data_IF_136842905755
#
_entry.id   IF_136842905755
#
_cell.length_a   1.000
_cell.length_b   1.000
_cell.length_c   1.000
_cell.angle_alpha   90.00
_cell.angle_beta   90.00
_cell.angle_gamma   90.00
#
_symmetry.space_group_name_H-M   'P 1'
#
loop_
_entity.id
_entity.type
_entity.pdbx_description
1 polymer ?
#
# COMPACT_ATOMS: atom_id res chain seq x y z
N UNK A 1 15.03 8.06 -14.78
CA UNK A 1 15.14 6.94 -16.11
C UNK A 1 14.57 5.94 -16.37
N UNK A 2 14.88 5.54 -17.38
CA UNK A 2 13.97 4.59 -18.43
C UNK A 2 13.76 3.14 -17.05
N UNK A 3 13.00 2.37 -17.35
CA UNK A 3 13.13 0.94 -16.32
C UNK A 3 13.77 -0.23 -17.29
N UNK A 4 14.85 -1.11 -16.48
CA UNK A 4 15.20 -2.17 -17.21
C UNK A 4 14.42 -3.40 -17.28
N UNK A 5 14.49 -3.97 -18.40
CA UNK A 5 14.03 -5.23 -18.29
C UNK A 5 13.16 -5.26 -17.21
N UNK A 6 12.16 -6.51 -16.98
CA UNK A 6 11.57 -6.97 -16.21
C UNK A 6 12.33 -8.12 -15.33
N UNK A 7 12.28 -8.98 -13.99
CA UNK A 7 12.91 -10.17 -13.78
C UNK A 7 12.13 -11.29 -14.18
N UNK A 8 12.61 -12.25 -14.85
CA UNK A 8 11.86 -13.95 -15.37
C UNK A 8 11.38 -14.13 -13.72
N UNK A 9 11.99 -14.50 -13.21
CA UNK A 9 11.56 -14.62 -11.01
C UNK A 9 11.98 -13.17 -10.13
N UNK A 10 11.31 -12.96 -9.78
CA UNK A 10 11.45 -12.11 -8.63
C UNK A 10 11.64 -12.82 -7.15
N UNK A 11 12.80 -12.42 -7.04
CA UNK A 11 13.57 -12.63 -5.96
C UNK A 11 13.74 -11.95 -4.36
N UNK A 12 12.71 -11.10 -4.21
CA UNK A 12 12.16 -10.27 -3.08
C UNK A 12 10.98 -11.06 -2.16
N UNK A 13 10.90 -10.13 -1.28
CA UNK A 13 10.17 -11.05 -0.35
C UNK A 13 8.33 -9.49 0.20
N UNK A 14 7.33 -10.37 -0.38
CA UNK A 14 6.17 -9.53 0.57
C UNK A 14 6.01 -9.89 1.68
N UNK A 15 6.05 -8.71 2.15
CA UNK A 15 5.50 -8.42 3.76
C UNK A 15 4.16 -8.26 3.48
N UNK A 16 3.34 -8.31 4.89
CA UNK A 16 2.61 -7.91 5.43
C UNK A 16 2.85 -6.23 6.36
N UNK A 17 1.86 -5.98 6.51
CA UNK A 17 2.22 -4.77 7.26
C UNK A 17 1.17 -3.89 7.77
N UNK A 18 0.47 -3.05 9.03
CA UNK A 18 -0.50 -3.08 9.52
C UNK A 18 -0.70 -1.53 8.86
N UNK A 19 -2.37 -1.29 8.99
CA UNK A 19 -2.51 -0.08 8.21
C UNK A 19 -3.07 0.65 9.22
N UNK A 20 -3.51 0.13 10.54
CA UNK A 20 -4.20 0.80 11.24
C UNK A 20 -3.66 2.54 11.82
N UNK A 21 -2.24 2.71 11.92
CA UNK A 21 -1.27 3.56 12.43
C UNK A 21 -1.61 4.51 11.86
N UNK A 22 -1.62 4.18 9.88
CA UNK A 22 -2.32 5.37 9.36
C UNK A 22 -3.52 5.90 9.31
N UNK A 23 -4.14 5.53 9.88
CA UNK A 23 -5.90 5.25 9.45
C UNK A 23 -6.54 6.14 11.07
N UNK A 24 -5.77 6.63 11.81
CA UNK A 24 -5.87 6.82 13.30
C UNK A 24 -6.51 5.73 14.39
N UNK A 25 -6.09 4.72 13.54
CA UNK A 25 -6.78 3.14 14.40
C UNK A 25 -7.82 2.47 13.89
N UNK A 26 -8.43 3.32 12.91
CA UNK A 26 -9.97 2.70 12.32
C UNK A 26 -9.82 2.61 10.57
N UNK A 27 -9.27 1.97 9.95
CA UNK A 27 -9.41 1.54 8.63
C UNK A 27 -10.83 1.35 7.92
N UNK A 28 -11.61 0.97 8.53
CA UNK A 28 -12.60 0.63 8.27
C UNK A 28 -13.45 1.64 8.05
N UNK A 29 -13.60 2.55 8.82
CA UNK A 29 -14.12 4.15 8.25
C UNK A 29 -13.41 4.74 7.16
N UNK A 30 -12.46 4.58 6.86
CA UNK A 30 -11.92 4.84 5.27
C UNK A 30 -12.61 3.63 4.48
N UNK A 31 -12.83 2.05 4.37
CA UNK A 31 -13.06 1.57 3.70
C UNK A 31 -11.64 0.91 3.02
N UNK A 32 -10.73 0.94 4.24
CA UNK A 32 -9.22 0.22 4.15
C UNK A 32 -9.20 -1.06 4.86
N UNK A 33 -8.48 -2.20 4.69
CA UNK A 33 -8.09 -3.23 5.18
C UNK A 33 -7.05 -3.14 6.52
N UNK A 34 -7.10 -3.99 7.37
CA UNK A 34 -6.07 -3.51 8.88
C UNK A 34 -4.48 -3.89 8.14
N UNK A 35 -4.81 -4.87 7.23
CA UNK A 35 -3.77 -4.68 6.73
C UNK A 35 -3.32 -4.59 4.83
N UNK A 36 -2.31 -4.23 4.83
CA UNK A 36 -1.46 -4.13 3.59
C UNK A 36 -0.23 -4.74 3.19
N UNK A 37 0.45 -4.90 1.96
CA UNK A 37 1.42 -5.83 1.72
C UNK A 37 2.45 -4.74 1.26
N UNK A 38 4.05 -4.81 1.54
CA UNK A 38 5.24 -4.39 0.42
C UNK A 38 5.81 -5.20 -0.20
N UNK A 39 6.37 -5.02 -1.18
CA UNK A 39 6.88 -6.22 -2.02
C UNK A 39 8.84 -5.21 -1.55
N UNK A 40 9.55 -6.17 -1.35
CA UNK A 40 11.22 -5.63 -1.09
C UNK A 40 11.89 -6.15 -1.89
N UNK A 41 12.55 -5.80 -2.70
CA UNK A 41 13.71 -6.21 -3.71
C UNK A 41 14.89 -6.89 -2.57
N UNK A 42 15.84 -7.99 -2.93
CA UNK A 42 17.28 -8.10 -2.08
C UNK A 42 17.73 -6.73 -2.03
N UNK A 43 18.12 -5.91 -3.51
CA UNK A 43 19.02 -4.62 -3.17
C UNK A 43 18.46 -3.67 -3.03
N UNK A 44 17.01 -3.62 -1.54
CA UNK A 44 16.44 -2.38 -1.69
C UNK A 44 16.33 -2.92 0.36
N UNK A 45 16.80 -3.69 0.66
CA UNK A 45 16.86 -4.19 2.24
C UNK A 45 17.64 -2.80 3.11
N UNK A 46 19.12 -2.39 2.50
CA UNK A 46 19.59 -1.39 2.81
C UNK A 46 19.57 0.16 2.38
N UNK A 47 17.86 0.59 1.84
CA UNK A 47 17.92 1.21 1.41
C UNK A 47 17.85 2.15 0.29
N UNK A 48 17.56 3.30 -0.31
CA UNK A 48 18.34 3.50 -1.43
C UNK A 48 17.51 3.58 -2.80
N UNK A 49 15.93 3.00 -2.42
CA UNK A 49 15.27 2.37 -3.97
C UNK A 49 14.35 3.56 -3.72
N UNK A 50 13.43 3.41 -5.30
CA UNK A 50 12.32 4.26 -4.93
C UNK A 50 11.02 3.46 -4.46
N UNK A 51 9.60 4.45 -4.76
CA UNK A 51 8.49 3.40 -4.11
C UNK A 51 7.48 3.66 -4.85
N UNK A 52 6.98 2.41 -5.48
CA UNK A 52 6.02 2.57 -6.54
C UNK A 52 4.89 2.32 -5.24
N UNK A 53 3.66 3.18 -5.78
CA UNK A 53 2.57 2.68 -4.93
C UNK A 53 1.38 2.26 -6.07
N UNK A 54 0.98 0.64 -5.48
CA UNK A 54 0.30 -0.49 -6.32
C UNK A 54 -1.31 -0.07 -5.84
N UNK A 55 -2.48 0.66 -6.42
CA UNK A 55 -3.89 0.35 -6.06
C UNK A 55 -4.58 -0.77 -7.00
N UNK A 56 -4.97 -1.74 -6.14
CA UNK A 56 -5.71 -2.58 -6.86
C UNK A 56 -7.60 -2.17 -7.08
N UNK A 57 -8.02 -2.68 -8.33
CA UNK A 57 -9.13 -2.46 -9.04
C UNK A 57 -10.19 -2.54 -7.70
N UNK A 58 -11.91 -2.23 -8.37
CA UNK A 58 -12.84 -2.91 -7.54
C UNK A 58 -12.71 -4.08 -7.51
N UNK A 59 -13.49 -4.97 -6.30
CA UNK A 59 -13.44 -6.18 -6.38
C UNK A 59 -12.08 -6.85 -6.36
N UNK A 60 -10.75 -6.35 -6.13
CA UNK A 60 -9.39 -7.02 -6.52
C UNK A 60 -8.85 -6.61 -5.16
N UNK A 61 -9.61 -6.41 -3.74
CA UNK A 61 -8.71 -6.25 -2.47
C UNK A 61 -8.51 -7.63 -2.17
N UNK A 62 -7.71 -7.99 -1.33
CA UNK A 62 -7.16 -9.31 -0.70
C UNK A 62 -8.49 -10.24 0.05
N UNK A 63 -9.73 -9.61 0.28
CA UNK A 63 -10.44 -10.21 1.18
C UNK A 63 -11.37 -10.86 -0.47
N UNK A 64 -11.65 -10.39 -1.49
CA UNK A 64 -12.11 -10.81 -2.60
C UNK A 64 -11.35 -12.00 -3.46
N UNK A 65 -10.42 -11.66 -3.59
CA UNK A 65 -9.58 -12.79 -4.42
C UNK A 65 -8.13 -13.26 -3.65
N UNK A 66 -7.93 -12.68 -2.77
CA UNK A 66 -6.65 -13.41 -2.34
C UNK A 66 -5.49 -12.72 -2.69
N UNK A 67 -4.21 -13.09 -2.82
CA UNK A 67 -2.76 -12.03 -3.12
C UNK A 67 -2.75 -11.73 -4.24
N UNK A 68 -4.17 -12.49 -5.47
CA UNK A 68 -3.94 -12.42 -6.76
C UNK A 68 -3.31 -10.96 -7.17
N UNK A 69 -3.91 -10.21 -6.95
CA UNK A 69 -2.95 -8.63 -7.30
C UNK A 69 -1.92 -8.57 -6.66
N UNK A 70 -1.98 -8.64 -5.71
CA UNK A 70 -0.08 -8.82 -5.07
C UNK A 70 1.17 -9.86 -5.38
N UNK A 71 0.77 -10.70 -6.17
CA UNK A 71 1.49 -11.91 -6.52
C UNK A 71 1.65 -11.63 -8.22
N UNK A 72 0.58 -11.40 -8.56
CA UNK A 72 0.22 -11.79 -10.09
C UNK A 72 -0.03 -10.41 -11.13
N UNK A 73 -0.15 -9.32 -10.41
CA UNK A 73 -0.14 -8.24 -11.22
C UNK A 73 0.81 -7.86 -12.13
N UNK A 74 2.10 -8.23 -12.03
CA UNK A 74 3.67 -8.16 -12.72
C UNK A 74 4.35 -7.07 -12.08
N UNK A 75 3.61 -6.50 -10.72
CA UNK A 75 5.17 -5.56 -10.56
C UNK A 75 5.97 -5.70 -9.56
N UNK A 76 6.32 -7.02 -9.25
CA UNK A 76 7.15 -7.32 -8.23
C UNK A 76 8.81 -8.29 -9.37
N UNK A 77 8.06 -8.13 -10.84
CA UNK A 77 8.79 -8.64 -11.11
C UNK A 77 9.73 -7.78 -11.87
N UNK A 78 8.81 -6.44 -11.87
CA UNK A 78 9.97 -5.15 -11.90
C UNK A 78 10.85 -4.00 -11.34
N UNK A 79 9.92 -4.19 -10.01
CA UNK A 79 10.55 -3.94 -8.95
C UNK A 79 11.99 -4.39 -8.55
N UNK A 80 11.79 -6.36 -8.40
CA UNK A 80 13.36 -6.43 -8.27
C UNK A 80 14.57 -6.06 -9.28
N UNK A 81 14.19 -5.79 -10.53
CA UNK A 81 14.89 -5.52 -11.74
C UNK A 81 15.89 -4.28 -11.52
N UNK A 82 14.51 -3.20 -11.05
CA UNK A 82 14.50 -1.84 -10.96
C UNK A 82 14.89 -1.01 -9.93
N UNK A 83 15.52 -1.93 -8.90
CA UNK A 83 15.49 -1.15 -7.55
C UNK A 83 14.02 -0.56 -6.94
N UNK A 84 12.83 -0.93 -7.04
CA UNK A 84 11.91 -0.41 -6.64
C UNK A 84 10.98 -1.16 -4.99
N UNK A 85 10.85 -0.48 -4.22
CA UNK A 85 10.05 -1.27 -3.43
C UNK A 85 7.75 -1.14 -3.79
N UNK A 86 7.57 -1.77 -3.72
CA UNK A 86 6.08 -2.01 -4.04
C UNK A 86 5.38 -2.17 -3.09
N UNK A 87 4.38 -0.74 -2.79
CA UNK A 87 3.60 -0.42 -1.67
C UNK A 87 1.63 -0.78 -2.28
N UNK A 88 1.41 -2.16 -1.50
CA UNK A 88 -0.26 -2.50 -1.80
C UNK A 88 -1.03 -2.24 -0.92
N UNK A 89 -1.10 -0.81 -0.54
CA UNK A 89 -2.23 -0.82 0.34
C UNK A 89 -3.66 -1.81 -0.24
N UNK A 90 -4.22 -1.88 0.97
CA UNK A 90 -5.58 -2.58 0.70
C UNK A 90 -6.83 -1.74 1.24
N UNK A 91 -7.62 -1.31 0.17
CA UNK A 91 -9.09 -0.98 0.31
C UNK A 91 -9.68 -2.13 0.93
N UNK A 92 -10.85 -2.27 0.99
CA UNK A 92 -11.80 -3.47 1.37
C UNK A 92 -13.49 -2.49 1.24
N UNK A 93 -14.48 -3.98 0.52
CA UNK A 93 -15.78 -3.46 1.03
C UNK A 93 -16.36 -3.18 2.02
N UNK A 94 -17.17 -1.86 2.17
CA UNK A 94 -17.74 -1.42 3.71
C UNK A 94 -18.59 -0.94 3.05
N UNK A 95 -20.17 -1.41 4.37
CA UNK A 95 -21.32 -1.02 4.34
C UNK A 95 -21.28 -0.33 5.74
N UNK A 96 -21.98 0.43 5.82
CA UNK A 96 -22.40 0.71 7.44
C UNK A 96 -21.87 2.42 7.72
N UNK A 97 -22.72 2.58 9.14
CA UNK A 97 -22.19 3.66 9.55
C UNK A 97 -20.69 4.13 10.11
N UNK A 98 -20.10 5.42 9.49
CA UNK A 98 -18.89 5.56 9.91
C UNK A 98 -18.90 6.10 11.52
N UNK A 99 -17.73 5.26 12.64
CA UNK A 99 -18.11 5.45 13.63
C UNK A 99 -17.93 6.90 14.67
N UNK A 100 -18.78 7.60 15.24
CA UNK A 100 -18.89 8.78 15.71
C UNK A 100 -19.60 9.72 15.04
N UNK A 101 -20.00 9.35 13.70
CA UNK A 101 -20.39 10.19 12.89
C UNK A 101 -21.77 9.48 12.48
N UNK A 102 -22.28 10.28 11.25
CA UNK A 102 -24.12 10.26 10.88
C UNK A 102 -23.74 9.33 9.45
N UNK A 103 -22.53 9.59 9.05
CA UNK A 103 -21.59 9.40 7.68
C UNK A 103 -22.24 7.97 7.65
N UNK A 104 -22.87 7.68 6.43
CA UNK A 104 -22.82 6.21 5.81
C UNK A 104 -22.02 5.92 4.55
N UNK A 105 -21.06 4.71 5.04
CA UNK A 105 -19.92 4.50 4.29
C UNK A 105 -20.35 3.12 3.30
N UNK A 106 -20.53 3.69 2.01
CA UNK A 106 -21.34 2.23 1.27
C UNK A 106 -20.10 2.38 -0.27
N UNK A 107 -19.32 1.26 0.13
CA UNK A 107 -18.49 0.77 -0.51
C UNK A 107 -18.73 -0.78 -0.94
N UNK A 108 -19.34 -1.03 -1.52
CA UNK A 108 -19.50 -2.86 -1.75
C UNK A 108 -18.81 -3.70 -1.70
N UNK A 109 -17.95 -2.79 -3.35
CA UNK A 109 -16.91 -3.40 -4.30
C UNK A 109 -15.46 -3.51 -3.69
N UNK A 110 -14.95 -2.69 -2.37
CA UNK A 110 -13.83 -2.20 -2.03
C UNK A 110 -12.60 -1.46 -3.13
N UNK A 111 -13.35 -0.35 -3.69
CA UNK A 111 -12.89 0.33 -4.27
C UNK A 111 -11.85 1.70 -3.78
N UNK A 112 -11.28 2.05 -4.12
CA UNK A 112 -10.53 3.39 -3.31
C UNK A 112 -11.38 4.42 -3.69
N UNK A 113 -11.90 5.81 -3.04
CA UNK A 113 -12.55 6.78 -2.92
C UNK A 113 -12.71 7.48 -4.34
N UNK A 114 -13.51 7.44 -5.12
CA UNK A 114 -13.49 8.02 -6.76
C UNK A 114 -14.80 8.87 -6.52
N UNK A 115 -15.80 8.58 -5.46
CA UNK A 115 -17.39 8.91 -5.40
C UNK A 115 -17.51 9.75 -4.19
N UNK A 116 -16.73 9.96 -3.37
CA UNK A 116 -16.98 10.67 -2.24
C UNK A 116 -17.66 9.59 -1.03
N UNK A 117 -17.74 8.54 -0.48
CA UNK A 117 -18.01 7.69 0.54
C UNK A 117 -17.37 8.25 1.31
N UNK A 118 -16.15 8.53 1.26
CA UNK A 118 -15.10 9.00 3.00
C UNK A 118 -15.42 10.53 2.91
N UNK A 119 -15.87 11.38 2.27
CA UNK A 119 -16.70 12.60 2.19
C UNK A 119 -16.48 13.20 1.24
N UNK A 120 -16.20 14.72 1.54
CA UNK A 120 -16.71 15.40 0.36
C UNK A 120 -15.23 15.95 -0.29
N UNK A 121 -14.07 16.03 0.42
CA UNK A 121 -12.67 16.09 0.43
C UNK A 121 -11.70 15.13 -0.08
N UNK A 122 -12.71 14.00 -0.61
CA UNK A 122 -12.17 12.50 -0.97
C UNK A 122 -10.82 12.75 -2.32
N UNK A 123 -11.20 13.59 -3.23
CA UNK A 123 -9.89 13.93 -4.05
C UNK A 123 -9.02 15.04 -4.09
N UNK A 124 -8.91 15.25 -2.53
CA UNK A 124 -7.99 16.27 -2.02
C UNK A 124 -7.23 15.60 -1.36
N UNK A 125 -5.93 16.25 -1.61
CA UNK A 125 -4.43 15.99 -0.79
C UNK A 125 -4.88 15.59 1.14
N UNK A 126 -5.94 16.44 1.27
CA UNK A 126 -6.70 16.25 2.76
C UNK A 126 -7.49 14.82 2.92
N UNK A 127 -8.06 14.29 1.60
CA UNK A 127 -9.08 13.03 2.23
C UNK A 127 -8.33 11.83 2.95
N UNK A 128 -9.46 11.32 3.53
CA UNK A 128 -8.76 10.19 4.47
C UNK A 128 -7.42 8.99 4.08
N UNK A 129 -7.76 8.42 2.78
CA UNK A 129 -7.76 7.43 2.10
C UNK A 129 -6.31 7.87 1.83
N UNK A 130 -5.96 9.18 1.21
CA UNK A 130 -4.96 9.94 0.61
C UNK A 130 -3.74 10.27 1.81
N UNK A 131 -4.49 11.05 2.69
CA UNK A 131 -3.47 11.17 4.24
C UNK A 131 -2.87 9.67 4.55
N UNK A 132 -3.54 8.72 4.27
CA UNK A 132 -2.91 7.72 5.31
C UNK A 132 -1.84 6.69 3.81
N UNK A 133 -1.67 6.95 2.83
CA UNK A 133 -1.10 6.06 1.68
C UNK A 133 0.33 7.57 2.02
N UNK A 134 0.45 8.66 2.54
CA UNK A 134 1.05 9.15 2.47
C UNK A 134 1.88 9.35 3.82
N UNK A 135 1.36 9.03 4.86
CA UNK A 135 1.85 8.42 5.86
C UNK A 135 2.50 7.16 5.85
N UNK A 136 2.48 6.53 5.08
CA UNK A 136 2.74 4.99 4.81
C UNK A 136 3.90 5.29 4.03
N UNK A 137 3.68 6.08 3.10
CA UNK A 137 5.02 6.29 2.18
C UNK A 137 5.92 7.07 2.92
N UNK A 138 5.53 8.31 3.73
CA UNK A 138 6.63 8.43 5.01
C UNK A 138 7.18 7.81 5.92
N UNK A 139 6.79 6.46 6.41
CA UNK A 139 7.14 5.31 6.95
C UNK A 139 8.44 4.61 6.24
N UNK A 140 8.11 4.37 5.22
CA UNK A 140 9.08 3.35 4.27
C UNK A 140 10.32 4.58 4.12
N UNK A 141 9.91 6.04 4.00
CA UNK A 141 11.16 6.96 3.56
C UNK A 141 12.24 7.08 4.82
N UNK A 142 10.94 7.44 5.87
CA UNK A 142 11.84 7.21 7.46
C UNK A 142 13.03 5.67 7.51
N UNK A 143 12.23 4.57 7.50
CA UNK A 143 13.31 3.19 7.81
C UNK A 143 14.11 2.84 7.31
N UNK A 144 14.26 3.84 5.65
CA UNK A 144 15.42 4.19 5.17
C UNK A 144 16.35 4.71 5.83
N UNK A 145 16.03 5.89 6.58
CA UNK A 145 17.33 7.02 7.31
C UNK A 145 17.71 6.09 8.14
N UNK A 146 16.71 4.93 9.17
CA UNK A 146 17.29 4.66 10.65
C UNK A 146 18.22 3.38 10.41
N UNK A 147 17.79 2.49 8.75
CA UNK A 147 18.89 1.11 9.14
C UNK A 147 20.39 1.41 9.98
N UNK A 148 20.81 1.09 10.13
CA UNK A 148 22.44 1.09 11.04
C UNK A 148 22.94 0.47 10.07
N UNK A 149 24.33 1.11 9.38
CA UNK A 149 25.25 1.29 8.32
C UNK A 149 25.76 -0.24 8.75
N UNK A 150 25.78 -0.71 7.68
CA UNK A 150 26.35 -2.29 8.04
C UNK A 150 27.64 -2.65 8.10
N UNK A 151 28.23 -3.62 9.35
CA UNK A 151 29.14 -3.72 9.78
C UNK A 151 29.78 -4.51 8.71
N UNK A 152 31.26 -3.65 8.14
CA UNK A 152 32.04 -4.41 7.39
C UNK A 152 32.46 -5.69 7.72
N UNK A 153 32.33 -7.03 6.94
CA UNK A 153 32.54 -8.01 6.57
C UNK A 153 34.04 -7.98 6.79
N UNK A 154 34.66 -9.02 7.94
CA UNK A 154 36.44 -9.04 8.06
C UNK A 154 35.70 -10.71 7.27
#
# INVERSE_FOLDING_TARGET
>A
GPLGPRSAVPDGEVLAYDQRPFTAGRPIDLSMAEQGHVYVPPGCRNGGCRVHVALHGCRQSETQIGRRFVDGAGYNEWADANRLIVLYPQATPRYGAAWGSWRWVYNPRGCWDWWGYTGPHYATRDAGQIRALRAMLARLADGVATAPPSAPER
#
